data_IF_203253342544
#
_entry.id   IF_203253342544
#
_cell.length_a   1.000
_cell.length_b   1.000
_cell.length_c   1.000
_cell.angle_alpha   90.00
_cell.angle_beta   90.00
_cell.angle_gamma   90.00
#
_symmetry.space_group_name_H-M   'P 1'
#
loop_
_entity.id
_entity.type
_entity.pdbx_description
1 polymer ?
#
# COMPACT_ATOMS: atom_id res chain seq x y z
N UNK A 1 -4.95 61.81 -20.54
CA UNK A 1 -4.73 62.24 -22.10
C UNK A 1 -3.83 61.45 -23.28
N UNK A 2 -4.14 60.81 -24.38
CA UNK A 2 -3.86 59.54 -24.43
C UNK A 2 -3.28 60.37 -25.69
N UNK A 3 -2.30 60.09 -26.15
CA UNK A 3 -1.82 60.44 -27.76
C UNK A 3 -1.74 59.59 -29.02
N UNK A 4 -2.57 59.11 -29.52
CA UNK A 4 -2.54 59.03 -31.29
C UNK A 4 -1.33 58.18 -31.64
N UNK A 5 -1.84 56.74 -32.00
CA UNK A 5 -2.55 56.56 -33.33
C UNK A 5 -1.49 56.96 -34.48
N UNK A 6 -1.33 55.76 -35.17
CA UNK A 6 -1.07 55.19 -36.70
C UNK A 6 -0.56 53.47 -37.04
N UNK A 7 -1.55 52.72 -37.30
CA UNK A 7 -1.92 52.15 -38.58
C UNK A 7 -0.91 51.66 -39.50
N UNK A 8 -1.02 50.53 -40.16
CA UNK A 8 -0.92 50.02 -41.49
C UNK A 8 0.39 49.49 -41.86
N UNK A 9 0.59 48.17 -42.54
CA UNK A 9 0.09 47.07 -43.07
C UNK A 9 1.14 46.66 -43.57
N UNK A 10 1.13 44.75 -43.54
CA UNK A 10 1.31 44.09 -45.61
C UNK A 10 2.64 44.37 -46.27
N UNK A 11 3.72 43.20 -45.84
CA UNK A 11 3.96 42.94 -47.20
C UNK A 11 4.09 41.15 -47.01
N UNK A 12 3.65 40.68 -47.72
CA UNK A 12 3.90 39.09 -48.33
C UNK A 12 4.89 38.66 -48.42
N UNK A 13 5.96 37.92 -48.26
CA UNK A 13 6.59 36.74 -49.64
C UNK A 13 6.17 35.91 -49.69
N UNK A 14 6.08 35.65 -51.15
CA UNK A 14 5.54 34.58 -51.95
C UNK A 14 6.59 33.33 -51.71
N UNK A 15 5.65 32.40 -51.66
CA UNK A 15 6.09 31.11 -52.75
C UNK A 15 7.04 30.63 -53.73
N UNK A 16 7.30 29.56 -53.18
CA UNK A 16 7.97 28.09 -54.44
C UNK A 16 7.32 27.41 -53.80
N UNK A 17 6.37 26.86 -54.74
CA UNK A 17 5.33 25.63 -54.63
C UNK A 17 6.28 24.43 -55.72
N UNK A 18 6.92 23.54 -55.61
CA UNK A 18 6.86 22.65 -56.47
C UNK A 18 6.32 21.30 -56.51
N UNK A 19 4.99 21.19 -57.58
CA UNK A 19 4.12 19.82 -57.59
C UNK A 19 5.01 18.60 -58.44
N UNK A 20 4.86 17.60 -57.68
CA UNK A 20 4.91 16.32 -58.37
C UNK A 20 4.23 15.29 -57.45
N UNK A 21 2.88 15.15 -58.06
CA UNK A 21 2.86 14.09 -58.89
C UNK A 21 2.66 12.68 -57.69
N UNK A 22 1.65 12.35 -57.50
CA UNK A 22 1.42 10.67 -56.70
C UNK A 22 1.83 9.09 -56.60
N UNK A 23 2.22 8.44 -56.19
CA UNK A 23 1.16 6.94 -56.07
C UNK A 23 1.05 6.85 -54.96
N UNK A 24 0.10 5.91 -54.60
CA UNK A 24 -0.08 5.46 -53.65
C UNK A 24 0.40 3.93 -53.33
N UNK A 25 1.24 3.69 -52.00
CA UNK A 25 1.88 2.42 -51.75
C UNK A 25 2.09 2.18 -50.93
N UNK A 26 1.75 1.27 -50.15
CA UNK A 26 1.93 0.61 -48.89
C UNK A 26 3.39 0.57 -48.53
N UNK A 27 4.02 1.02 -47.34
CA UNK A 27 4.56 -0.74 -46.25
C UNK A 27 5.98 0.23 -45.71
N UNK A 28 5.45 -0.66 -44.29
CA UNK A 28 6.83 -0.34 -43.37
C UNK A 28 6.04 1.01 -42.40
N UNK A 29 5.74 0.54 -41.41
CA UNK A 29 5.58 1.08 -40.08
C UNK A 29 7.02 0.58 -39.45
N UNK A 30 7.14 1.90 -38.47
CA UNK A 30 8.44 2.17 -37.95
C UNK A 30 8.05 1.66 -36.69
N UNK A 31 8.28 -0.09 -36.60
CA UNK A 31 8.62 -0.60 -35.63
C UNK A 31 9.88 -0.36 -34.56
N UNK A 32 10.02 0.47 -33.63
CA UNK A 32 11.21 1.52 -33.04
C UNK A 32 9.90 1.27 -31.35
N UNK A 33 10.05 -0.06 -31.05
CA UNK A 33 9.49 -0.37 -29.91
C UNK A 33 10.51 -1.12 -29.14
N UNK A 34 11.63 -0.84 -28.45
CA UNK A 34 12.45 -1.07 -27.30
C UNK A 34 12.44 0.05 -26.17
N UNK A 35 11.15 -0.06 -25.87
CA UNK A 35 11.31 0.35 -24.59
C UNK A 35 11.93 -1.01 -23.49
N UNK A 36 12.80 -0.89 -23.24
CA UNK A 36 13.67 -1.70 -21.93
C UNK A 36 13.17 -0.95 -20.60
N UNK A 37 12.30 -1.51 -20.15
CA UNK A 37 11.94 -1.55 -18.95
C UNK A 37 12.73 -2.18 -17.74
N UNK A 38 14.10 -1.36 -18.30
CA UNK A 38 15.09 -1.98 -17.17
C UNK A 38 14.39 -1.73 -16.05
N UNK A 39 14.23 -2.62 -14.59
CA UNK A 39 13.74 -2.27 -13.51
C UNK A 39 14.90 -1.36 -12.80
N UNK A 40 14.04 -0.13 -12.12
CA UNK A 40 14.93 0.39 -11.49
C UNK A 40 15.68 0.50 -10.44
N UNK A 41 16.91 1.12 -10.54
CA UNK A 41 18.00 1.16 -9.42
C UNK A 41 17.77 1.21 -8.31
N UNK A 42 16.64 0.80 -7.70
CA UNK A 42 15.76 0.18 -6.87
C UNK A 42 14.98 -1.11 -6.50
N UNK A 43 14.66 -1.69 -7.55
CA UNK A 43 14.26 -2.79 -8.03
C UNK A 43 15.33 -3.65 -7.95
N UNK A 44 16.62 -3.36 -8.64
CA UNK A 44 17.73 -4.10 -8.61
C UNK A 44 19.01 -4.51 -7.37
N UNK A 45 18.60 -3.80 -6.25
CA UNK A 45 19.06 -3.62 -4.92
C UNK A 45 18.37 -4.38 -3.97
N UNK A 46 17.62 -4.57 -4.04
CA UNK A 46 16.31 -4.73 -2.80
C UNK A 46 16.83 -6.49 -3.01
N UNK A 47 16.92 -7.28 -1.99
CA UNK A 47 17.07 -8.66 -1.93
C UNK A 47 16.06 -9.50 -2.33
N UNK A 48 15.78 -10.30 -2.95
CA UNK A 48 14.44 -11.25 -3.42
C UNK A 48 14.01 -11.36 -1.95
N UNK A 49 12.69 -10.95 -2.47
CA UNK A 49 11.47 -11.60 -1.62
C UNK A 49 11.34 -13.60 -1.21
N UNK A 50 11.91 -13.89 -0.32
CA UNK A 50 12.00 -15.48 -0.24
C UNK A 50 10.19 -16.12 -0.80
N UNK A 51 10.75 -16.16 -2.07
CA UNK A 51 9.45 -17.16 -3.38
C UNK A 51 9.13 -18.45 -2.87
N UNK A 52 9.52 -19.38 -1.91
CA UNK A 52 9.41 -20.63 -0.91
C UNK A 52 8.75 -19.65 0.17
N UNK A 53 7.30 -19.26 0.34
CA UNK A 53 6.53 -18.86 1.33
C UNK A 53 6.87 -19.76 2.79
N UNK A 54 7.11 -21.32 2.63
CA UNK A 54 6.79 -21.92 3.79
C UNK A 54 7.94 -22.28 4.57
N UNK A 55 9.26 -21.46 3.65
CA UNK A 55 10.70 -21.81 4.26
C UNK A 55 10.80 -20.51 5.38
N UNK A 56 10.12 -19.40 4.90
CA UNK A 56 10.36 -18.09 5.57
C UNK A 56 10.30 -18.17 7.26
N UNK A 57 11.57 -18.15 8.39
CA UNK A 57 11.19 -17.68 9.71
C UNK A 57 11.24 -16.27 9.54
N UNK A 58 10.91 -16.05 10.30
CA UNK A 58 10.27 -14.34 11.39
C UNK A 58 11.41 -14.12 11.60
N UNK A 59 11.65 -12.92 11.29
CA UNK A 59 13.23 -12.03 11.99
C UNK A 59 12.63 -11.88 13.33
N UNK A 60 11.55 -11.27 13.86
CA UNK A 60 10.66 -10.34 15.00
C UNK A 60 10.20 -11.43 15.63
N UNK A 61 9.21 -11.31 16.59
CA UNK A 61 8.67 -11.95 17.29
C UNK A 61 6.83 -11.80 17.68
N UNK A 62 6.11 -12.83 17.90
CA UNK A 62 4.64 -12.49 18.23
C UNK A 62 4.78 -12.78 19.49
N UNK A 63 3.96 -10.86 20.19
CA UNK A 63 4.15 -10.66 21.57
C UNK A 63 2.85 -10.18 22.68
N UNK A 64 2.89 -10.22 23.40
CA UNK A 64 1.39 -10.09 23.81
C UNK A 64 1.40 -7.82 23.92
N UNK A 65 -0.03 -7.53 23.50
CA UNK A 65 0.24 -6.16 23.20
C UNK A 65 -1.02 -5.84 23.55
N UNK A 66 -0.31 -4.11 24.11
CA UNK A 66 -1.07 -3.53 25.30
C UNK A 66 -1.08 -2.01 25.07
N UNK A 67 -1.39 -1.75 23.66
CA UNK A 67 -1.16 -0.18 23.07
C UNK A 67 -2.98 0.26 22.72
N UNK A 68 -3.64 -0.76 23.07
CA UNK A 68 -5.01 -0.34 23.23
C UNK A 68 -5.64 0.11 24.70
N UNK A 69 -6.43 1.26 24.37
CA UNK A 69 -7.32 1.45 25.72
C UNK A 69 -8.21 -0.07 25.57
N UNK A 70 -7.82 -0.56 26.91
CA UNK A 70 -9.16 -1.87 27.41
C UNK A 70 -10.34 -0.95 27.81
N UNK A 71 -10.08 0.43 28.64
CA UNK A 71 -11.35 0.87 29.36
C UNK A 71 -11.93 1.66 27.63
N UNK A 72 -11.51 1.48 26.64
CA UNK A 72 -12.32 2.32 25.62
C UNK A 72 -12.80 1.14 24.48
N UNK A 73 -11.91 -0.01 24.49
CA UNK A 73 -12.64 -1.07 24.00
C UNK A 73 -13.00 -2.88 24.71
N UNK A 74 -13.43 -2.82 26.01
CA UNK A 74 -13.20 -3.56 27.02
C UNK A 74 -14.20 -4.85 26.54
N UNK A 75 -15.40 -5.22 25.40
CA UNK A 75 -15.27 -6.12 24.81
C UNK A 75 -14.29 -6.91 23.93
N UNK A 76 -13.64 -6.08 23.15
CA UNK A 76 -12.89 -7.06 22.18
C UNK A 76 -11.44 -6.39 22.16
N UNK A 77 -10.60 -6.46 23.23
CA UNK A 77 -9.02 -6.04 23.15
C UNK A 77 -8.10 -6.25 22.05
N UNK A 78 -7.05 -5.59 21.56
CA UNK A 78 -5.96 -6.26 20.89
C UNK A 78 -4.88 -6.74 21.36
N UNK A 79 -5.02 -8.35 21.66
CA UNK A 79 -4.11 -8.75 22.26
C UNK A 79 -2.18 -9.36 22.10
N UNK A 80 -2.21 -9.09 20.69
CA UNK A 80 -1.33 -9.61 20.21
C UNK A 80 -0.96 -8.81 19.25
N UNK A 81 0.32 -9.07 18.82
CA UNK A 81 0.89 -8.14 17.53
C UNK A 81 2.36 -8.63 17.35
N UNK A 82 3.15 -8.56 15.70
CA UNK A 82 4.06 -8.91 15.89
C UNK A 82 5.02 -7.71 15.58
N UNK A 83 6.11 -8.14 16.22
CA UNK A 83 6.89 -6.72 16.54
C UNK A 83 8.53 -7.31 15.59
N UNK A 84 9.16 -6.53 15.01
CA UNK A 84 10.09 -6.39 14.42
C UNK A 84 11.06 -5.22 13.63
N UNK A 85 12.42 -5.30 14.04
CA UNK A 85 13.43 -4.02 14.16
C UNK A 85 13.58 -3.45 14.98
N UNK A 86 14.75 -2.61 14.89
CA UNK A 86 15.10 -2.03 15.91
C UNK A 86 14.08 -1.37 16.75
N UNK A 87 14.25 -1.08 18.25
CA UNK A 87 13.51 -0.09 18.87
C UNK A 87 13.69 1.52 19.67
N UNK A 88 15.34 1.42 19.63
CA UNK A 88 15.89 2.23 19.95
C UNK A 88 15.63 3.99 18.33
N UNK A 89 15.42 3.78 18.01
CA UNK A 89 15.21 4.91 16.95
C UNK A 89 14.27 5.72 16.35
N UNK A 90 13.06 6.15 17.53
CA UNK A 90 12.38 6.91 17.49
C UNK A 90 11.32 6.62 16.35
N UNK A 91 11.59 5.72 15.67
CA UNK A 91 10.54 5.42 14.41
C UNK A 91 10.13 4.16 14.64
N UNK A 92 8.51 4.40 14.62
CA UNK A 92 7.76 3.08 14.69
C UNK A 92 7.00 3.14 13.04
N UNK A 93 6.73 1.74 12.85
CA UNK A 93 5.37 1.64 11.69
C UNK A 93 4.38 0.65 11.99
N UNK A 94 3.43 1.39 12.37
CA UNK A 94 2.23 0.21 12.32
C UNK A 94 2.14 -0.39 10.66
N UNK A 95 2.08 -1.88 10.72
CA UNK A 95 1.50 -2.48 9.62
C UNK A 95 0.19 -3.01 9.52
N UNK A 96 -0.94 -3.08 8.58
CA UNK A 96 -1.73 -3.47 8.59
C UNK A 96 -2.08 -4.72 7.61
N UNK A 97 -2.28 -5.69 8.14
CA UNK A 97 -1.96 -6.85 7.11
C UNK A 97 -3.50 -6.53 6.61
N UNK A 98 -3.81 -7.63 5.30
CA UNK A 98 -4.69 -8.09 4.85
C UNK A 98 -5.78 -8.67 5.60
N UNK A 99 -7.08 -8.98 4.84
CA UNK A 99 -8.40 -10.11 5.85
C UNK A 99 -8.19 -10.89 6.04
N UNK A 100 -6.55 -11.96 5.67
CA UNK A 100 -6.53 -12.88 5.69
C UNK A 100 -5.51 -13.12 7.11
N UNK A 101 -4.69 -12.10 7.38
CA UNK A 101 -4.27 -11.93 8.94
C UNK A 101 -2.79 -12.62 8.56
N UNK A 102 -2.31 -13.18 9.55
CA UNK A 102 -0.55 -13.30 9.63
C UNK A 102 -0.38 -14.26 8.29
N UNK A 103 0.17 -14.13 7.20
CA UNK A 103 0.88 -14.80 6.19
C UNK A 103 2.37 -14.51 6.48
N UNK A 104 3.25 -15.14 5.81
CA UNK A 104 4.56 -15.50 5.66
C UNK A 104 5.10 -14.19 4.72
N UNK A 105 4.45 -14.03 3.75
CA UNK A 105 4.76 -12.48 2.80
C UNK A 105 4.53 -11.22 3.66
N UNK A 106 3.40 -11.51 4.49
CA UNK A 106 2.91 -9.85 4.99
C UNK A 106 4.18 -9.79 6.57
N UNK A 107 4.46 -11.41 7.03
CA UNK A 107 5.45 -10.99 7.75
C UNK A 107 6.57 -10.23 7.32
N UNK A 108 7.23 -11.08 6.40
CA UNK A 108 8.25 -10.90 5.73
C UNK A 108 8.82 -9.38 5.26
N UNK A 109 7.26 -9.07 4.71
CA UNK A 109 7.60 -7.61 4.35
C UNK A 109 7.85 -6.82 5.31
N UNK A 110 7.50 -7.34 6.42
CA UNK A 110 6.98 -5.73 7.65
C UNK A 110 8.76 -6.32 8.19
N UNK A 111 9.53 -7.67 8.04
CA UNK A 111 11.21 -7.65 8.28
C UNK A 111 11.67 -6.92 7.84
N UNK A 112 11.46 -6.76 6.47
CA UNK A 112 12.31 -6.12 5.27
C UNK A 112 12.06 -4.66 5.35
N UNK A 113 10.68 -4.34 5.40
CA UNK A 113 10.36 -2.76 6.11
C UNK A 113 11.12 -2.23 6.99
N UNK A 114 11.12 -3.20 8.29
CA UNK A 114 12.17 -3.10 9.77
C UNK A 114 13.72 -2.23 9.40
N UNK A 115 13.85 -3.47 8.49
CA UNK A 115 15.36 -3.28 8.20
C UNK A 115 15.79 -2.16 6.90
N UNK A 116 15.02 -1.79 6.43
CA UNK A 116 14.96 -0.90 5.14
C UNK A 116 14.79 0.45 5.95
N UNK A 117 13.97 0.52 6.38
CA UNK A 117 13.75 2.29 7.26
C UNK A 117 14.39 2.59 8.44
N UNK A 118 15.74 0.89 8.89
CA UNK A 118 15.54 1.37 10.17
C UNK A 118 14.38 1.74 11.44
N UNK A 119 13.43 1.08 11.34
CA UNK A 119 12.18 1.55 12.39
C UNK A 119 11.74 0.41 12.84
N UNK A 120 10.86 0.67 14.45
CA UNK A 120 10.39 -0.62 15.12
C UNK A 120 9.42 -1.02 14.01
N UNK A 121 9.10 -1.96 13.49
CA UNK A 121 7.73 -2.35 12.93
C UNK A 121 6.49 -3.50 14.04
N UNK A 122 5.52 -2.97 13.88
CA UNK A 122 4.40 -3.61 14.66
C UNK A 122 3.38 -3.85 13.70
N UNK A 123 3.12 -5.04 14.13
CA UNK A 123 1.90 -5.71 13.11
C UNK A 123 0.90 -6.24 14.02
N UNK A 124 -0.18 -5.42 14.61
CA UNK A 124 -1.44 -5.50 15.77
C UNK A 124 -2.00 -6.64 15.23
N UNK A 125 -1.96 -7.77 16.17
CA UNK A 125 -3.86 -8.28 15.19
C UNK A 125 -5.62 -7.81 15.28
N UNK A 126 -5.42 -7.20 14.30
CA UNK A 126 -6.74 -6.95 14.37
C UNK A 126 -8.29 -7.58 14.14
N UNK A 127 -8.07 -9.13 13.86
CA UNK A 127 -8.92 -10.00 14.07
C UNK A 127 -8.73 -10.63 15.26
N UNK A 128 -8.00 -10.82 16.07
CA UNK A 128 -7.40 -11.63 16.92
C UNK A 128 -8.21 -13.02 16.58
N UNK A 129 -7.43 -13.63 15.98
CA UNK A 129 -6.99 -15.15 15.21
C UNK A 129 -8.13 -15.35 14.79
N UNK A 130 -9.02 -14.26 14.39
CA UNK A 130 -10.30 -14.89 13.56
C UNK A 130 -10.02 -13.56 11.80
N UNK A 131 -8.99 -14.24 11.24
CA UNK A 131 -8.93 -14.08 9.73
C UNK A 131 -10.08 -14.86 8.85
N UNK A 132 -9.88 -13.98 7.75
CA UNK A 132 -10.73 -14.93 6.69
C UNK A 132 -10.18 -15.96 6.05
N UNK A 133 -10.07 -17.11 5.63
CA UNK A 133 -9.78 -18.18 4.66
C UNK A 133 -9.53 -17.68 3.46
N UNK A 134 -8.34 -18.06 3.42
CA UNK A 134 -7.87 -17.59 1.85
C UNK A 134 -8.65 -18.29 0.57
N UNK A 135 -9.15 -19.73 1.02
CA UNK A 135 -9.79 -20.88 0.51
C UNK A 135 -11.69 -20.00 -0.04
N UNK A 136 -11.68 -19.04 0.62
CA UNK A 136 -13.43 -18.38 0.78
C UNK A 136 -12.93 -17.08 -0.82
N UNK A 137 -11.78 -17.01 -1.15
CA UNK A 137 -11.34 -15.97 -2.14
C UNK A 137 -11.04 -16.56 -3.34
N UNK A 138 -11.13 -16.31 -4.74
CA UNK A 138 -12.58 -15.43 -4.91
C UNK A 138 -13.78 -15.85 -4.45
N UNK A 139 -14.44 -15.03 -3.88
CA UNK A 139 -16.17 -15.59 -3.71
C UNK A 139 -16.70 -15.86 -4.88
N UNK A 140 -16.51 -16.98 -5.05
CA UNK A 140 -17.56 -17.69 -6.62
C UNK A 140 -18.79 -18.03 -6.11
N UNK A 141 -19.36 -18.45 -4.84
CA UNK A 141 -19.89 -19.28 -4.51
C UNK A 141 -20.89 -18.08 -3.28
N UNK A 142 -22.21 -18.30 -3.24
CA UNK A 142 -23.24 -17.68 -2.74
C UNK A 142 -22.71 -17.72 -0.96
N UNK A 143 -22.70 -19.06 -0.74
CA UNK A 143 -22.01 -19.12 0.77
C UNK A 143 -20.75 -18.26 1.13
N UNK A 144 -19.50 -18.10 -0.04
CA UNK A 144 -18.44 -17.37 -0.03
C UNK A 144 -18.64 -15.82 0.31
N UNK A 145 -20.10 -15.45 -0.45
CA UNK A 145 -19.67 -14.15 -0.51
C UNK A 145 -20.40 -13.70 0.87
N UNK A 146 -21.23 -14.38 1.67
CA UNK A 146 -21.86 -14.05 2.66
C UNK A 146 -21.21 -14.44 3.92
N UNK A 147 -20.07 -15.20 3.90
CA UNK A 147 -19.28 -15.15 5.31
C UNK A 147 -18.19 -14.05 5.08
N UNK A 148 -17.77 -13.58 3.45
CA UNK A 148 -17.09 -12.09 3.23
C UNK A 148 -17.68 -11.21 3.74
N UNK A 149 -18.83 -10.93 3.37
CA UNK A 149 -19.61 -9.71 4.20
C UNK A 149 -20.05 -9.68 5.09
N UNK A 150 -20.51 -10.79 6.01
CA UNK A 150 -20.63 -10.85 7.51
C UNK A 150 -19.09 -10.50 7.99
N UNK A 151 -17.98 -11.37 7.70
CA UNK A 151 -16.43 -10.56 8.27
C UNK A 151 -16.46 -9.00 7.84
N UNK A 152 -16.76 -8.74 7.27
CA UNK A 152 -16.80 -7.06 7.17
C UNK A 152 -17.62 -5.78 7.71
N UNK A 153 -18.75 -6.39 8.30
CA UNK A 153 -19.78 -6.50 9.00
C UNK A 153 -19.12 -6.46 10.48
N UNK A 154 -18.46 -7.41 11.31
CA UNK A 154 -17.75 -7.83 12.41
C UNK A 154 -16.71 -7.83 12.68
N UNK A 155 -15.48 -8.38 12.56
CA UNK A 155 -14.29 -8.56 12.35
C UNK A 155 -13.86 -7.71 11.06
N UNK A 156 -13.95 -7.62 10.28
CA UNK A 156 -13.47 -6.49 9.10
C UNK A 156 -14.52 -4.74 9.20
N UNK A 157 -15.46 -4.87 10.57
CA UNK A 157 -15.54 -3.04 10.66
C UNK A 157 -14.90 -1.94 10.77
N UNK A 158 -15.01 -1.46 9.35
CA UNK A 158 -13.87 -0.20 9.26
C UNK A 158 -14.04 0.59 10.19
N UNK A 159 -14.72 1.23 10.56
CA UNK A 159 -15.29 1.90 11.89
C UNK A 159 -14.21 1.36 12.65
N UNK A 160 -14.35 0.37 13.77
CA UNK A 160 -13.90 0.16 14.70
C UNK A 160 -12.56 -0.01 14.41
N UNK A 161 -11.98 -0.67 13.42
CA UNK A 161 -10.64 -0.84 13.56
C UNK A 161 -9.98 0.39 13.46
N UNK A 162 -10.69 1.56 12.47
CA UNK A 162 -9.44 3.02 12.66
C UNK A 162 -9.91 3.67 13.73
N UNK A 163 -10.81 2.73 14.70
CA UNK A 163 -10.40 3.88 16.12
C UNK A 163 -9.53 3.19 16.24
N UNK A 164 -9.36 1.98 16.72
CA UNK A 164 -8.36 1.29 17.03
C UNK A 164 -6.69 1.53 16.86
N UNK A 165 -6.75 1.54 15.43
CA UNK A 165 -5.42 2.08 14.89
C UNK A 165 -5.15 3.44 15.66
N UNK A 166 -6.29 4.65 15.68
CA UNK A 166 -5.99 5.96 15.97
C UNK A 166 -5.90 5.84 17.68
N UNK A 167 -6.01 5.00 18.50
CA UNK A 167 -5.41 4.57 19.74
C UNK A 167 -4.09 4.35 20.04
N UNK A 168 -4.06 2.82 18.82
CA UNK A 168 -2.63 2.95 18.88
C UNK A 168 -1.80 3.62 19.24
N UNK A 169 -1.94 4.47 17.92
CA UNK A 169 -1.09 5.55 17.39
C UNK A 169 -1.35 6.41 18.31
N UNK A 170 -1.92 6.93 19.32
CA UNK A 170 -1.58 7.67 20.49
C UNK A 170 -1.20 7.18 21.40
N UNK A 171 -1.21 5.88 21.97
CA UNK A 171 -0.27 5.39 22.57
C UNK A 171 0.83 5.37 22.40
N UNK A 172 1.19 5.15 21.17
CA UNK A 172 3.26 5.14 20.62
C UNK A 172 3.70 5.79 20.82
N UNK A 173 2.52 7.40 20.37
CA UNK A 173 3.10 8.87 20.47
C UNK A 173 3.30 9.24 21.99
N UNK A 174 2.73 8.78 23.17
CA UNK A 174 2.79 8.77 24.05
C UNK A 174 4.09 8.54 25.28
N UNK A 175 4.32 6.91 24.22
CA UNK A 175 5.25 5.86 24.54
C UNK A 175 6.39 6.48 23.87
N UNK A 176 6.93 7.86 23.63
CA UNK A 176 8.32 8.58 22.91
C UNK A 176 8.37 7.87 21.62
N UNK A 177 7.61 7.80 20.82
CA UNK A 177 7.63 7.33 19.13
C UNK A 177 7.31 9.08 18.34
N UNK A 178 8.64 9.55 18.31
CA UNK A 178 8.85 10.64 17.38
C UNK A 178 8.70 10.64 15.87
N UNK A 179 8.70 9.53 15.58
CA UNK A 179 8.03 9.23 13.89
C UNK A 179 7.14 7.93 13.47
N UNK A 180 5.71 8.31 13.65
CA UNK A 180 4.83 6.92 13.39
C UNK A 180 4.52 6.69 11.30
N UNK A 181 4.58 6.02 11.10
CA UNK A 181 4.21 5.22 9.91
C UNK A 181 3.07 4.59 9.78
N UNK A 182 2.22 4.49 9.07
CA UNK A 182 1.12 3.35 8.77
C UNK A 182 1.00 2.68 7.50
N UNK A 183 1.21 1.01 7.00
CA UNK A 183 1.56 0.84 6.27
C UNK A 183 0.26 -0.39 6.15
N UNK A 184 -0.64 -0.18 4.75
CA UNK A 184 -1.62 -1.47 5.01
C UNK A 184 -1.87 -1.91 3.72
N UNK A 185 -1.70 -3.45 4.21
CA UNK A 185 -1.87 -4.02 2.91
C UNK A 185 -3.60 -4.66 2.37
N UNK A 186 -3.93 -4.55 1.03
CA UNK A 186 -5.18 -4.43 0.49
C UNK A 186 -5.83 -3.96 1.38
N UNK A 187 -7.08 -5.08 1.94
CA UNK A 187 -7.72 -4.19 3.34
C UNK A 187 -7.22 -2.99 3.77
N UNK A 188 -6.71 -3.46 4.08
CA UNK A 188 -5.31 -2.11 5.16
C UNK A 188 -5.57 -0.57 4.16
N UNK A 189 -5.02 -0.99 2.81
CA UNK A 189 -4.53 0.38 2.38
C UNK A 189 -6.35 1.72 2.42
N UNK A 190 -7.35 1.12 2.12
CA UNK A 190 -8.64 1.96 2.29
C UNK A 190 -7.83 2.99 4.23
N UNK A 191 -7.90 1.92 5.17
CA UNK A 191 -7.31 2.51 6.01
C UNK A 191 -5.84 3.23 6.32
N UNK A 192 -4.87 3.39 6.07
CA UNK A 192 -3.66 3.67 5.47
C UNK A 192 -4.60 5.46 4.95
N UNK A 193 -4.83 5.21 3.78
CA UNK A 193 -5.57 6.47 3.37
C UNK A 193 -6.54 7.79 4.24
N UNK A 194 -7.15 6.81 5.07
CA UNK A 194 -7.99 7.51 5.83
C UNK A 194 -7.25 8.85 6.94
N UNK A 195 -5.96 8.67 6.93
CA UNK A 195 -5.61 9.62 8.24
C UNK A 195 -5.76 10.75 7.03
N UNK A 196 -6.86 11.67 7.47
CA UNK A 196 -6.96 13.17 6.70
C UNK A 196 -6.36 13.55 7.77
N UNK A 197 -5.67 15.26 7.15
CA UNK A 197 -4.95 16.23 8.29
C UNK A 197 -5.56 16.14 9.99
N UNK A 198 -4.47 15.90 10.85
CA UNK A 198 -4.84 16.02 12.04
C UNK A 198 -4.77 14.29 12.81
N UNK A 199 -4.31 13.69 12.06
CA UNK A 199 -4.29 12.03 12.56
C UNK A 199 -2.74 12.36 13.07
N UNK A 200 -2.32 11.25 13.86
CA UNK A 200 -0.89 11.12 14.77
C UNK A 200 -0.04 10.42 13.76
N UNK A 201 -0.34 10.43 12.57
CA UNK A 201 0.67 9.48 11.29
C UNK A 201 1.38 10.69 10.29
N UNK A 202 2.91 10.33 10.26
CA UNK A 202 3.66 11.16 9.20
C UNK A 202 3.79 10.32 7.85
N UNK A 203 3.31 9.51 7.21
CA UNK A 203 3.48 8.99 6.61
C UNK A 203 2.58 7.47 6.15
N UNK A 204 2.16 7.24 5.17
CA UNK A 204 1.13 6.56 4.23
C UNK A 204 1.28 5.63 3.08
N UNK A 205 1.17 4.24 3.31
CA UNK A 205 2.16 3.71 2.03
C UNK A 205 0.67 2.42 1.87
N UNK A 206 0.12 2.62 0.48
CA UNK A 206 -0.91 1.51 0.81
C UNK A 206 0.24 0.71 -0.41
N UNK A 207 -0.48 -1.12 0.06
CA UNK A 207 0.68 -2.18 -1.27
C UNK A 207 -0.34 -2.99 -0.80
N UNK A 208 -0.56 -3.00 -2.67
CA UNK A 208 -1.40 -4.35 -3.08
C UNK A 208 -1.19 -5.48 -3.07
N UNK A 209 -1.53 -6.69 -2.26
CA UNK A 209 -0.83 -7.80 -2.31
C UNK A 209 -1.49 -8.45 -3.81
N UNK A 210 -0.75 -8.63 -5.09
CA UNK A 210 -0.29 -9.06 -6.31
C UNK A 210 -1.09 -10.60 -5.85
N UNK A 211 -1.09 -11.22 -5.00
CA UNK A 211 -2.39 -12.83 -4.77
C UNK A 211 -3.80 -12.01 -5.49
N UNK A 212 -4.19 -11.05 -5.28
CA UNK A 212 -5.52 -10.38 -5.86
C UNK A 212 -5.76 -10.74 -7.22
N UNK A 213 -4.70 -10.13 -7.87
CA UNK A 213 -4.38 -10.23 -9.45
C UNK A 213 -3.50 -11.44 -10.18
N UNK A 214 -3.18 -12.74 -9.16
CA UNK A 214 -2.92 -14.05 -9.84
C UNK A 214 -4.07 -15.18 -10.22
N UNK A 215 -4.50 -14.77 -10.99
CA UNK A 215 -5.19 -15.76 -11.72
C UNK A 215 -4.55 -17.66 -11.79
N UNK A 216 -5.33 -18.28 -11.09
CA UNK A 216 -4.74 -19.79 -11.03
C UNK A 216 -4.62 -19.80 -12.72
N UNK A 217 -3.35 -20.55 -12.91
CA UNK A 217 -2.81 -20.99 -13.84
C UNK A 217 -2.59 -22.21 -13.14
N UNK A 218 -3.58 -23.05 -13.61
CA UNK A 218 -3.42 -24.31 -13.28
C UNK A 218 -4.55 -25.29 -14.42
#
# INVERSE_FOLDING_TARGET
MLTRLRTVLHHLNRAKATTVSGSSSLLRTTSATMSSDAPSHACCTIPPVVTDTESYKPKGSYVSFEHTDKDKFPEDPITRAYVTGPTDTGKTIIVIFDIFGYYNQTVQGADILAETVKAKVIMPDFFRDEPMDLKLYPPTTDEAKQKIGEFFRVQGHFGNRTAEILDIAKGLRNSGTEKLGLVGYCWGERRSSTGRRGAPLSSFIPHFDARCQGGYVG
#
